data_IF_311404508218
#
_entry.id   IF_311404508218
#
_cell.length_a   1.000
_cell.length_b   1.000
_cell.length_c   1.000
_cell.angle_alpha   90.00
_cell.angle_beta   90.00
_cell.angle_gamma   90.00
#
_symmetry.space_group_name_H-M   'P 1'
#
loop_
_entity.id
_entity.type
_entity.pdbx_description
1 polymer ?
#
# COMPACT_ATOMS: atom_id res chain seq x y z
N UNK A 1 -24.59 41.18 1.76
CA UNK A 1 -24.96 41.29 0.30
C UNK A 1 -23.68 40.83 -0.52
N UNK A 2 -22.77 41.58 -0.65
CA UNK A 2 -22.08 41.08 -1.70
C UNK A 2 -21.31 39.55 -1.86
N UNK A 3 -21.32 38.70 -0.97
CA UNK A 3 -20.84 37.34 -0.72
C UNK A 3 -21.64 36.30 -1.60
N UNK A 4 -22.86 36.61 -1.12
CA UNK A 4 -24.12 35.69 -1.80
C UNK A 4 -24.06 35.62 -2.95
N UNK A 5 -23.63 37.22 -3.59
CA UNK A 5 -23.64 37.58 -5.17
C UNK A 5 -22.69 36.90 -5.87
N UNK A 6 -21.51 37.18 -4.88
CA UNK A 6 -20.40 36.31 -5.58
C UNK A 6 -20.62 34.67 -5.52
N UNK A 7 -21.30 34.21 -4.54
CA UNK A 7 -21.53 32.69 -4.52
C UNK A 7 -22.51 32.44 -5.35
N UNK A 8 -23.42 33.24 -6.17
CA UNK A 8 -24.21 32.97 -6.45
C UNK A 8 -23.87 33.09 -8.07
N UNK A 9 -22.88 33.94 -8.52
CA UNK A 9 -22.48 34.06 -9.79
C UNK A 9 -20.97 32.76 -10.05
N UNK A 10 -20.51 32.39 -8.85
CA UNK A 10 -20.01 30.79 -9.04
C UNK A 10 -20.69 30.00 -9.43
N UNK A 11 -22.04 29.67 -8.66
CA UNK A 11 -22.54 28.44 -9.19
C UNK A 11 -23.70 28.91 -10.27
N UNK A 12 -23.54 29.86 -10.84
CA UNK A 12 -24.44 29.95 -12.44
C UNK A 12 -23.10 29.52 -12.99
N UNK A 13 -21.94 30.20 -13.26
CA UNK A 13 -20.53 29.92 -13.78
C UNK A 13 -20.05 28.39 -13.88
N UNK A 14 -20.73 27.50 -12.53
CA UNK A 14 -20.28 26.34 -12.77
C UNK A 14 -21.26 25.37 -13.20
N UNK A 15 -22.75 25.80 -13.05
CA UNK A 15 -24.09 25.30 -13.66
C UNK A 15 -24.11 24.97 -15.03
N UNK A 16 -23.49 26.26 -16.04
CA UNK A 16 -23.51 26.86 -16.80
C UNK A 16 -22.36 25.65 -18.01
N UNK A 17 -21.31 25.24 -17.09
CA UNK A 17 -19.87 24.63 -17.36
C UNK A 17 -20.58 22.76 -16.95
N UNK A 18 -21.12 21.97 -18.18
CA UNK A 18 -21.10 20.14 -18.03
C UNK A 18 -19.77 20.00 -17.49
N UNK A 19 -19.06 20.12 -16.34
CA UNK A 19 -17.82 19.57 -16.19
C UNK A 19 -17.65 18.19 -15.01
N UNK A 20 -18.85 17.98 -14.63
CA UNK A 20 -19.19 16.57 -13.90
C UNK A 20 -19.65 15.59 -15.16
N UNK A 21 -18.34 15.06 -15.42
CA UNK A 21 -18.57 13.52 -16.09
C UNK A 21 -18.86 12.52 -14.96
N UNK A 22 -19.67 11.69 -15.25
CA UNK A 22 -20.27 10.46 -14.54
C UNK A 22 -18.56 10.00 -14.07
N UNK A 23 -18.74 10.02 -12.51
CA UNK A 23 -17.47 8.96 -12.11
C UNK A 23 -16.44 9.43 -12.64
N UNK A 24 -16.00 10.70 -12.86
CA UNK A 24 -14.57 11.11 -13.03
C UNK A 24 -14.22 12.43 -12.41
N UNK A 25 -12.88 12.88 -11.57
CA UNK A 25 -12.79 13.88 -10.86
C UNK A 25 -12.39 14.99 -12.08
N UNK A 26 -13.46 15.89 -12.30
CA UNK A 26 -13.35 16.72 -12.97
C UNK A 26 -13.39 18.21 -12.47
N UNK A 27 -12.54 18.99 -12.95
CA UNK A 27 -12.53 20.93 -12.20
C UNK A 27 -12.19 21.29 -13.29
N UNK A 28 -13.05 22.48 -13.36
CA UNK A 28 -12.94 23.39 -14.30
C UNK A 28 -11.79 24.92 -14.08
N UNK A 29 -11.16 24.63 -15.45
CA UNK A 29 -10.06 25.04 -15.37
C UNK A 29 -10.48 26.49 -15.80
N UNK A 30 -9.35 27.86 -15.64
CA UNK A 30 -9.57 28.95 -16.80
C UNK A 30 -8.32 29.59 -16.85
N UNK A 31 -8.07 30.34 -17.73
CA UNK A 31 -6.98 31.66 -18.05
C UNK A 31 -6.32 31.57 -17.07
N UNK A 32 -6.74 31.56 -15.66
CA UNK A 32 -6.31 32.55 -14.24
C UNK A 32 -5.69 31.29 -13.64
N UNK A 33 -5.84 29.99 -14.30
CA UNK A 33 -5.36 29.04 -13.11
C UNK A 33 -3.79 28.82 -13.27
N UNK A 34 -3.19 28.54 -14.28
CA UNK A 34 -2.00 28.82 -14.51
C UNK A 34 -1.12 29.61 -13.71
N UNK A 35 -0.30 29.77 -13.07
CA UNK A 35 0.80 31.34 -12.92
C UNK A 35 1.69 31.29 -13.07
N UNK A 36 2.71 30.31 -13.49
CA UNK A 36 3.80 30.00 -14.72
C UNK A 36 3.51 29.94 -15.88
N UNK A 37 4.36 30.52 -16.80
CA UNK A 37 4.47 29.87 -18.19
C UNK A 37 4.61 28.49 -18.46
N UNK A 38 3.24 27.61 -20.00
CA UNK A 38 3.27 28.51 -20.34
C UNK A 38 1.30 29.09 -20.13
N UNK A 39 0.92 30.18 -20.31
CA UNK A 39 -0.24 30.40 -19.59
C UNK A 39 -0.92 29.96 -20.58
N UNK A 40 -2.64 29.71 -20.16
CA UNK A 40 -3.85 28.92 -20.68
C UNK A 40 -4.61 30.57 -21.22
N UNK A 41 -5.07 30.70 -22.47
CA UNK A 41 -5.63 31.89 -23.15
C UNK A 41 -6.63 31.24 -23.73
N UNK A 42 -7.02 30.14 -24.28
CA UNK A 42 -8.32 29.89 -24.96
C UNK A 42 -9.97 29.53 -24.40
N UNK A 43 -9.72 30.14 -23.00
CA UNK A 43 -10.86 30.19 -22.33
C UNK A 43 -11.00 29.15 -20.82
N UNK A 44 -12.44 28.71 -20.61
CA UNK A 44 -12.62 27.96 -19.45
C UNK A 44 -12.57 26.29 -20.33
N UNK A 45 -11.85 25.20 -19.77
CA UNK A 45 -11.86 23.97 -20.24
C UNK A 45 -12.44 22.52 -18.82
N UNK A 46 -12.45 21.60 -19.26
CA UNK A 46 -12.82 20.46 -18.39
C UNK A 46 -11.49 20.02 -18.16
N UNK A 47 -10.94 19.79 -17.27
CA UNK A 47 -10.12 18.84 -16.75
C UNK A 47 -10.01 17.56 -16.04
N UNK A 48 -10.22 16.52 -16.66
CA UNK A 48 -10.43 15.41 -15.66
C UNK A 48 -9.02 14.33 -15.59
N UNK A 49 -9.33 14.27 -14.44
CA UNK A 49 -8.51 12.82 -13.55
C UNK A 49 -8.78 11.94 -14.15
N UNK A 50 -7.65 11.26 -15.31
CA UNK A 50 -7.91 9.96 -15.74
C UNK A 50 -8.48 8.83 -14.80
N UNK A 51 -8.71 9.18 -13.89
CA UNK A 51 -8.74 7.66 -12.66
C UNK A 51 -9.97 8.32 -11.42
N UNK A 52 -11.27 7.97 -11.25
CA UNK A 52 -11.63 8.41 -9.97
C UNK A 52 -11.15 7.79 -9.21
N UNK A 53 -11.02 6.25 -8.92
CA UNK A 53 -10.28 5.55 -8.08
C UNK A 53 -8.77 5.57 -8.85
N UNK A 54 -7.68 5.63 -7.59
CA UNK A 54 -6.16 5.34 -8.52
C UNK A 54 -6.62 3.26 -8.89
N UNK A 55 -6.18 3.29 -10.05
CA UNK A 55 -6.02 1.83 -10.41
C UNK A 55 -4.91 1.84 -10.16
N UNK A 56 -4.30 1.79 -9.60
CA UNK A 56 -2.40 1.74 -9.24
C UNK A 56 -2.47 2.53 -8.20
N UNK A 57 -1.32 1.18 -7.53
CA UNK A 57 -0.30 1.37 -5.93
C UNK A 57 0.94 1.95 -6.51
N UNK A 58 1.66 3.03 -6.25
CA UNK A 58 3.06 2.64 -6.37
C UNK A 58 4.10 3.17 -5.36
N UNK A 59 5.14 2.48 -4.85
CA UNK A 59 6.27 2.97 -4.05
C UNK A 59 7.74 3.97 -4.54
N UNK A 60 7.83 5.03 -4.71
CA UNK A 60 8.30 5.83 -4.83
C UNK A 60 10.09 6.18 -3.58
N UNK A 61 11.13 5.20 -4.08
CA UNK A 61 12.57 5.45 -3.28
C UNK A 61 12.99 6.70 -3.84
N UNK A 62 13.97 7.61 -3.00
CA UNK A 62 14.80 8.43 -2.96
C UNK A 62 15.85 8.70 -2.10
N UNK A 63 16.92 8.07 -2.27
CA UNK A 63 18.05 8.17 -1.40
C UNK A 63 19.33 8.59 -2.12
N UNK A 64 20.65 8.20 -1.45
CA UNK A 64 21.71 8.38 -2.39
C UNK A 64 21.79 7.35 -3.26
N UNK A 65 21.55 6.52 -3.28
CA UNK A 65 21.79 5.09 -3.35
C UNK A 65 20.58 4.80 -4.89
N UNK A 66 19.60 5.20 -4.62
CA UNK A 66 18.52 4.02 -4.94
C UNK A 66 17.13 5.74 -5.65
N UNK A 67 16.92 5.77 -6.81
CA UNK A 67 16.05 6.77 -7.57
C UNK A 67 15.01 5.89 -8.40
N UNK A 68 13.92 5.11 -7.85
CA UNK A 68 13.16 4.26 -8.66
C UNK A 68 11.73 4.57 -8.49
N UNK A 69 10.67 4.12 -9.11
CA UNK A 69 9.56 4.10 -8.75
C UNK A 69 8.91 2.91 -8.95
N UNK A 70 8.14 1.90 -8.54
CA UNK A 70 7.58 0.92 -8.83
C UNK A 70 6.20 0.83 -8.52
N UNK A 71 4.99 0.06 -9.25
CA UNK A 71 4.03 0.51 -9.27
C UNK A 71 2.85 -1.04 -9.68
N UNK A 72 1.67 -1.35 -9.09
CA UNK A 72 1.10 -2.34 -8.91
C UNK A 72 0.03 -1.78 -9.77
N UNK A 73 -0.81 -2.20 -10.72
CA UNK A 73 -2.15 -2.17 -10.95
C UNK A 73 -3.44 -2.67 -10.42
N UNK A 74 -4.35 -2.50 -10.66
CA UNK A 74 -5.53 -3.52 -10.19
C UNK A 74 -5.55 -4.47 -11.42
N UNK A 75 -5.39 -4.76 -12.15
CA UNK A 75 -5.23 -5.59 -13.12
C UNK A 75 -4.20 -6.80 -12.79
N UNK A 76 -3.22 -6.44 -11.80
CA UNK A 76 -1.89 -7.15 -11.65
C UNK A 76 -0.85 -6.70 -12.76
N UNK A 77 -1.31 -5.71 -13.37
CA UNK A 77 0.28 -4.92 -14.40
C UNK A 77 1.36 -4.53 -13.35
N UNK A 78 2.76 -4.59 -13.42
CA UNK A 78 3.57 -4.47 -12.36
C UNK A 78 4.36 -3.24 -13.27
N UNK A 79 4.73 -2.82 -12.70
CA UNK A 79 5.84 -1.48 -13.67
C UNK A 79 7.03 -1.25 -12.67
N UNK A 80 8.24 -1.34 -13.06
CA UNK A 80 9.63 -0.46 -12.21
C UNK A 80 10.35 -0.06 -12.85
N UNK A 81 10.88 1.11 -12.54
CA UNK A 81 11.68 2.46 -13.40
C UNK A 81 12.51 3.54 -12.36
N UNK A 82 13.84 2.61 -13.08
CA UNK A 82 15.05 3.50 -12.11
C UNK A 82 15.06 4.74 -12.96
N UNK A 83 15.08 5.61 -12.54
CA UNK A 83 14.85 6.80 -12.54
C UNK A 83 16.66 7.92 -12.40
N UNK A 84 17.19 7.01 -12.42
CA UNK A 84 19.08 7.13 -12.32
C UNK A 84 19.19 7.08 -13.84
N UNK A 85 18.76 6.03 -14.62
CA UNK A 85 19.27 5.38 -15.85
C UNK A 85 17.94 5.57 -16.68
N UNK A 86 16.32 5.27 -16.44
CA UNK A 86 15.22 5.61 -17.28
C UNK A 86 14.52 7.52 -16.71
N UNK A 87 14.82 8.51 -16.62
CA UNK A 87 14.34 9.64 -15.98
C UNK A 87 13.24 9.82 -16.72
N UNK A 88 12.96 9.27 -17.67
CA UNK A 88 11.46 9.60 -18.65
C UNK A 88 10.54 8.51 -18.33
N UNK A 89 11.00 7.66 -17.97
CA UNK A 89 10.22 6.46 -17.50
C UNK A 89 9.08 5.62 -18.64
N UNK A 90 10.56 5.46 -19.81
CA UNK A 90 10.01 5.23 -21.02
C UNK A 90 10.28 3.65 -21.19
N UNK A 91 10.72 2.79 -20.08
CA UNK A 91 11.13 1.39 -20.87
C UNK A 91 10.62 1.13 -19.12
N UNK A 92 9.81 -0.37 -19.04
CA UNK A 92 9.56 -0.96 -17.43
C UNK A 92 11.03 -1.85 -17.97
N UNK A 93 11.07 -1.72 -16.51
CA UNK A 93 12.44 -2.75 -15.88
C UNK A 93 12.03 -3.61 -14.83
N UNK A 94 10.84 -3.88 -14.85
CA UNK A 94 10.10 -5.01 -14.00
C UNK A 94 11.16 -6.58 -13.89
N UNK A 95 11.07 -6.64 -15.41
CA UNK A 95 11.81 -8.33 -15.30
C UNK A 95 13.55 -8.28 -15.08
N UNK A 96 14.19 -7.34 -14.90
CA UNK A 96 14.93 -7.07 -14.78
C UNK A 96 16.05 -6.71 -13.32
N UNK A 97 14.93 -6.83 -12.21
CA UNK A 97 14.51 -7.21 -10.85
C UNK A 97 14.90 -8.86 -10.45
N UNK A 98 15.94 -8.98 -9.48
CA UNK A 98 16.04 -10.04 -8.83
C UNK A 98 14.53 -10.35 -8.16
N UNK A 99 14.02 -11.64 -8.32
CA UNK A 99 12.51 -11.94 -7.52
C UNK A 99 13.12 -11.96 -6.15
N UNK A 100 13.26 -11.94 -5.19
CA UNK A 100 13.60 -11.14 -4.27
C UNK A 100 13.45 -9.97 -3.77
N UNK A 101 14.20 -9.23 -4.57
CA UNK A 101 13.95 -7.60 -4.26
C UNK A 101 12.54 -7.34 -4.53
N UNK A 102 11.60 -7.73 -5.96
CA UNK A 102 10.39 -7.47 -6.60
C UNK A 102 9.42 -8.18 -5.04
N UNK A 103 9.46 -9.13 -4.58
CA UNK A 103 8.95 -9.49 -3.24
C UNK A 103 9.04 -8.71 -2.29
N UNK A 104 10.10 -8.14 -2.08
CA UNK A 104 10.07 -6.82 -0.57
C UNK A 104 9.69 -5.86 -1.51
N UNK A 105 9.67 -5.27 -2.13
CA UNK A 105 8.55 -4.10 -2.91
C UNK A 105 7.36 -4.58 -3.11
N UNK A 106 7.00 -5.41 -3.49
CA UNK A 106 5.49 -5.97 -2.99
C UNK A 106 4.70 -5.88 -1.51
N UNK A 107 5.67 -6.74 -0.70
CA UNK A 107 5.50 -6.51 0.85
C UNK A 107 5.23 -5.22 1.25
N UNK A 108 6.69 -4.16 0.83
CA UNK A 108 6.52 -2.72 1.33
C UNK A 108 5.34 -1.83 0.79
N UNK A 109 4.74 -2.50 -0.02
CA UNK A 109 3.80 -1.18 -1.30
C UNK A 109 2.44 -2.00 -0.30
N UNK A 110 2.22 -2.89 -0.14
CA UNK A 110 1.15 -3.71 0.76
C UNK A 110 0.76 -3.17 2.05
N UNK A 111 1.75 -3.40 2.88
CA UNK A 111 1.96 -2.48 3.94
C UNK A 111 1.82 -1.01 4.20
N UNK A 112 2.57 -0.38 3.18
CA UNK A 112 1.83 1.19 2.99
C UNK A 112 0.68 1.58 2.27
N UNK A 113 -0.27 -0.17 1.58
CA UNK A 113 -1.16 0.36 1.18
C UNK A 113 -2.75 -0.11 2.46
N UNK A 114 -2.26 -0.45 3.48
CA UNK A 114 -3.53 -0.91 4.51
C UNK A 114 -2.65 0.09 5.96
N UNK A 115 -1.69 0.74 5.89
CA UNK A 115 -1.04 1.81 7.29
C UNK A 115 -1.90 2.66 7.45
N UNK A 116 -2.01 3.02 8.57
CA UNK A 116 -2.68 4.13 9.32
C UNK A 116 -2.06 5.10 10.19
N UNK A 117 -1.73 6.62 9.60
CA UNK A 117 -1.24 7.08 10.59
C UNK A 117 0.73 7.21 10.70
N UNK A 118 1.12 8.02 11.25
CA UNK A 118 2.45 8.00 10.72
C UNK A 118 3.55 6.56 11.89
N UNK A 119 2.78 6.54 12.62
CA UNK A 119 3.23 5.12 13.68
C UNK A 119 3.58 3.91 12.63
N UNK A 120 2.31 3.44 11.87
CA UNK A 120 2.25 1.92 11.04
C UNK A 120 2.78 2.48 9.67
N UNK A 121 2.45 3.61 9.08
CA UNK A 121 3.32 3.91 7.67
C UNK A 121 4.57 4.48 7.62
N UNK A 122 5.38 4.52 9.03
CA UNK A 122 6.73 5.03 8.83
C UNK A 122 7.44 3.37 8.42
N UNK A 123 7.68 2.76 7.38
CA UNK A 123 9.00 1.73 7.06
C UNK A 123 10.34 2.19 7.58
N UNK A 124 9.92 1.57 9.00
CA UNK A 124 11.89 1.18 9.69
C UNK A 124 12.48 0.34 9.14
N UNK A 125 13.14 0.85 8.51
CA UNK A 125 14.35 0.26 7.96
C UNK A 125 15.42 -1.27 8.56
N UNK A 126 14.21 -2.57 8.78
CA UNK A 126 15.21 -3.33 9.77
C UNK A 126 15.30 -3.95 8.26
N UNK A 127 16.47 -4.78 8.22
CA UNK A 127 16.92 -5.43 7.53
C UNK A 127 16.64 -6.99 7.84
N UNK A 128 15.45 -7.42 8.06
CA UNK A 128 15.08 -8.69 8.43
C UNK A 128 15.01 -9.52 6.99
N UNK A 129 16.66 -9.97 6.65
CA UNK A 129 17.25 -10.66 5.53
C UNK A 129 16.47 -12.35 6.11
N UNK A 130 16.44 -13.02 5.36
CA UNK A 130 16.08 -14.45 5.44
C UNK A 130 16.96 -14.89 6.30
N UNK A 131 16.02 -15.20 7.28
CA UNK A 131 16.86 -16.51 8.13
C UNK A 131 16.78 -17.66 8.18
N UNK A 132 18.91 -18.06 6.89
CA UNK A 132 19.08 -19.35 6.68
C UNK A 132 18.88 -19.84 7.87
N UNK A 133 18.09 -21.05 8.28
CA UNK A 133 17.94 -22.31 9.31
C UNK A 133 19.09 -22.91 8.66
N UNK A 134 20.43 -22.83 9.19
CA UNK A 134 21.68 -22.87 9.53
C UNK A 134 21.04 -24.33 10.50
N UNK A 135 20.43 -25.74 10.41
CA UNK A 135 20.87 -26.96 10.81
C UNK A 135 21.73 -27.65 10.38
N UNK A 136 23.39 -27.52 10.29
CA UNK A 136 24.24 -28.34 10.26
C UNK A 136 23.85 -30.00 11.25
N UNK A 137 23.76 -30.89 10.31
CA UNK A 137 24.02 -32.36 10.36
C UNK A 137 25.82 -32.25 11.00
N UNK A 138 25.66 -33.73 12.11
CA UNK A 138 27.15 -34.11 12.09
C UNK A 138 27.35 -33.58 13.40
N UNK A 139 27.80 -33.89 14.64
CA UNK A 139 28.55 -35.81 14.81
C UNK A 139 28.77 -36.12 16.34
N UNK A 140 28.99 -37.25 16.09
CA UNK A 140 28.82 -38.20 17.93
C UNK A 140 29.71 -37.67 19.00
N UNK A 141 29.40 -37.89 19.97
CA UNK A 141 30.09 -38.42 21.50
C UNK A 141 29.36 -39.65 22.15
N UNK A 142 29.81 -40.41 21.70
CA UNK A 142 29.54 -41.80 23.08
C UNK A 142 30.09 -41.23 24.93
N UNK A 143 29.02 -41.69 25.75
CA UNK A 143 29.17 -41.86 26.75
C UNK A 143 28.00 -42.23 27.57
N UNK A 144 28.61 -43.60 27.72
CA UNK A 144 27.13 -44.07 29.12
C UNK A 144 27.01 -43.79 30.19
N UNK A 145 25.57 -44.45 30.40
CA UNK A 145 25.56 -45.03 32.33
C UNK A 145 24.66 -43.80 32.77
N UNK A 146 23.67 -43.60 33.27
CA UNK A 146 23.14 -44.63 34.31
C UNK A 146 22.05 -44.48 34.73
N UNK A 147 21.21 -45.66 34.75
CA UNK A 147 19.89 -45.97 35.39
C UNK A 147 19.07 -44.99 36.09
N UNK A 148 18.03 -44.59 36.23
CA UNK A 148 17.01 -44.59 37.42
C UNK A 148 15.45 -44.53 37.20
N UNK A 149 14.81 -46.02 37.07
CA UNK A 149 14.10 -45.69 37.30
C UNK A 149 12.44 -45.35 37.00
N UNK A 150 12.00 -45.64 36.44
CA UNK A 150 9.99 -45.34 36.13
C UNK A 150 9.32 -46.07 37.37
N UNK A 151 8.72 -45.03 38.02
CA UNK A 151 7.57 -45.30 38.94
C UNK A 151 6.55 -44.46 38.17
N UNK A 152 4.93 -45.25 38.41
CA UNK A 152 3.92 -45.52 37.89
C UNK A 152 3.45 -44.67 39.22
N UNK A 153 2.46 -43.92 39.48
CA UNK A 153 0.87 -44.02 40.33
C UNK A 153 0.05 -43.24 39.35
N UNK A 154 -1.05 -44.38 39.46
CA UNK A 154 -2.34 -43.87 39.00
C UNK A 154 -3.05 -43.58 40.37
N UNK A 155 -3.85 -42.24 40.07
CA UNK A 155 -5.32 -42.10 40.29
C UNK A 155 -6.33 -41.18 41.03
N UNK A 156 -7.39 -41.39 40.65
CA UNK A 156 -8.51 -40.62 40.72
C UNK A 156 -9.17 -39.29 40.91
N UNK A 157 -10.14 -39.25 40.32
CA UNK A 157 -11.54 -38.09 41.27
C UNK A 157 -11.05 -36.85 39.89
N UNK A 158 -12.14 -36.15 39.49
CA UNK A 158 -13.43 -36.76 39.13
C UNK A 158 -14.32 -35.18 38.27
N UNK A 159 -15.24 -35.10 38.01
CA UNK A 159 -16.55 -34.26 37.62
C UNK A 159 -16.25 -32.91 37.18
N UNK A 160 -17.19 -32.90 35.86
CA UNK A 160 -18.13 -31.66 35.74
C UNK A 160 -17.92 -31.18 34.40
N UNK A 161 -18.73 -30.95 33.52
CA UNK A 161 -19.27 -30.54 32.46
C UNK A 161 -20.18 -29.51 32.92
N UNK A 162 -20.74 -28.45 32.22
CA UNK A 162 -21.67 -28.52 30.91
C UNK A 162 -21.78 -26.92 30.45
N UNK A 163 -21.68 -27.23 28.64
CA UNK A 163 -22.58 -26.18 27.87
C UNK A 163 -22.07 -24.86 28.00
N UNK A 164 -22.71 -24.79 26.28
CA UNK A 164 -23.40 -23.62 26.14
C UNK A 164 -22.86 -21.95 26.32
N UNK A 165 -22.95 -20.72 25.52
CA UNK A 165 -23.46 -20.41 23.89
C UNK A 165 -22.65 -19.67 23.10
N UNK A 166 -22.99 -19.21 21.68
CA UNK A 166 -22.88 -18.40 21.05
C UNK A 166 -22.76 -16.64 21.49
N UNK A 167 -22.51 -15.77 20.83
CA UNK A 167 -22.63 -14.37 20.20
C UNK A 167 -21.72 -14.01 19.01
N UNK A 168 -22.39 -14.02 17.85
CA UNK A 168 -21.71 -13.01 16.73
C UNK A 168 -22.39 -11.87 17.21
N UNK A 169 -21.13 -10.49 17.06
CA UNK A 169 -21.48 -9.35 16.73
C UNK A 169 -21.20 -8.81 15.54
N UNK A 170 -21.70 -8.31 14.62
CA UNK A 170 -21.49 -7.36 13.43
C UNK A 170 -21.65 -5.81 14.22
N UNK A 171 -20.52 -5.54 13.45
CA UNK A 171 -20.34 -3.83 14.17
C UNK A 171 -20.95 -3.07 12.39
N UNK A 172 -21.53 -2.31 12.34
CA UNK A 172 -22.26 -1.61 10.97
C UNK A 172 -21.33 -0.27 11.38
N UNK A 173 -20.66 -0.25 9.92
CA UNK A 173 -20.48 1.37 10.32
C UNK A 173 -21.36 2.20 9.60
N UNK A 174 -21.80 3.44 10.33
CA UNK A 174 -21.97 4.68 10.17
C UNK A 174 -20.96 5.48 9.27
#
# INVERSE_FOLDING_TARGET
>A
MKKMERKMRRKTKFENMTCNAEKMNCFTQDNNHWKTPPLWTEGPFCFCQNANNNTFWCLRTINESHNFLYCEFVTGFITFYDLRTDPYQMRNAVYELDYGTLEILRMQLNKLRSCKGAKECTMRYRYDGPRHQQRQRSAASSRTRSIRHWKNDQRFGGRNNPHSSHTERHSKWK
#
